data_IF_960694388294
#
_entry.id   IF_960694388294
#
_cell.length_a   1.000
_cell.length_b   1.000
_cell.length_c   1.000
_cell.angle_alpha   90.00
_cell.angle_beta   90.00
_cell.angle_gamma   90.00
#
_symmetry.space_group_name_H-M   'P 1'
#
loop_
_entity.id
_entity.type
_entity.pdbx_description
1 polymer ?
#
# COMPACT_ATOMS: atom_id res chain seq x y z
N UNK A 1 -21.45 2.18 -5.76
CA UNK A 1 -21.00 2.57 -6.96
C UNK A 1 -19.44 1.59 -7.00
N UNK A 2 -19.49 0.41 -7.36
CA UNK A 2 -18.19 -0.29 -7.59
C UNK A 2 -17.36 -0.28 -8.90
N UNK A 3 -17.50 1.82 -8.82
CA UNK A 3 -15.88 1.90 -9.59
C UNK A 3 -14.40 1.67 -9.37
N UNK A 4 -14.28 0.79 -8.94
CA UNK A 4 -13.11 0.63 -8.28
C UNK A 4 -12.40 -0.74 -9.04
N UNK A 5 -11.31 -0.30 -9.22
CA UNK A 5 -10.02 -1.15 -9.79
C UNK A 5 -8.96 -1.93 -8.95
N UNK A 6 -9.38 -3.24 -8.20
CA UNK A 6 -8.47 -3.69 -7.33
C UNK A 6 -7.52 -4.12 -7.88
N UNK A 7 -6.61 -4.03 -6.95
CA UNK A 7 -4.92 -4.59 -7.23
C UNK A 7 -3.99 -5.24 -6.44
N UNK A 8 -3.89 -6.62 -6.10
CA UNK A 8 -3.50 -6.91 -5.37
C UNK A 8 -2.02 -6.92 -4.92
N UNK A 9 -1.55 -6.21 -4.38
CA UNK A 9 0.22 -6.49 -4.46
C UNK A 9 0.56 -7.49 -3.49
N UNK A 10 1.12 -8.56 -3.52
CA UNK A 10 1.95 -9.15 -2.96
C UNK A 10 3.52 -9.13 -2.91
N UNK A 11 4.19 -9.62 -2.06
CA UNK A 11 5.43 -9.66 -1.40
C UNK A 11 6.34 -10.47 -2.73
N UNK A 12 5.74 -11.17 -3.34
CA UNK A 12 6.42 -12.19 -4.18
C UNK A 12 6.23 -11.33 -6.02
N UNK A 13 5.35 -10.19 -5.73
CA UNK A 13 4.88 -9.66 -7.22
C UNK A 13 5.59 -8.30 -7.59
N UNK A 14 6.57 -9.06 -8.83
CA UNK A 14 7.87 -8.20 -9.39
C UNK A 14 7.30 -6.11 -9.09
N UNK A 15 7.67 -5.33 -8.37
CA UNK A 15 7.72 -3.85 -8.77
C UNK A 15 9.03 -3.14 -9.16
N UNK A 16 8.76 -2.10 -10.14
CA UNK A 16 9.78 -1.58 -10.59
C UNK A 16 8.95 0.01 -10.71
N UNK A 17 9.64 0.92 -9.99
CA UNK A 17 9.42 2.39 -10.26
C UNK A 17 10.42 2.97 -11.15
N UNK A 18 10.17 3.94 -12.02
CA UNK A 18 10.58 4.71 -13.20
C UNK A 18 10.18 6.28 -12.72
N UNK A 19 11.45 7.47 -12.56
CA UNK A 19 10.89 8.01 -13.16
C UNK A 19 10.54 9.09 -14.12
N UNK A 20 9.61 9.88 -14.55
CA UNK A 20 9.60 10.17 -15.87
C UNK A 20 9.53 11.84 -15.66
N UNK A 21 10.83 12.45 -15.25
CA UNK A 21 10.91 13.34 -15.42
C UNK A 21 10.83 14.79 -16.16
N UNK A 22 10.63 14.35 -17.64
CA UNK A 22 9.31 15.05 -18.72
C UNK A 22 8.62 15.25 -18.09
N UNK A 23 7.76 14.58 -17.92
CA UNK A 23 5.88 14.57 -17.15
C UNK A 23 5.93 14.54 -15.82
N UNK A 24 7.14 14.97 -14.87
CA UNK A 24 6.23 15.20 -13.50
C UNK A 24 5.86 13.76 -12.92
N UNK A 25 6.53 12.81 -13.30
CA UNK A 25 5.85 11.97 -12.60
C UNK A 25 6.46 10.75 -12.48
N UNK A 26 6.32 9.63 -11.47
CA UNK A 26 6.60 8.54 -11.23
C UNK A 26 5.86 7.26 -12.12
N UNK A 27 6.23 6.39 -12.49
CA UNK A 27 5.67 5.18 -13.41
C UNK A 27 6.14 4.14 -12.01
N UNK A 28 5.14 3.28 -11.70
CA UNK A 28 4.93 1.94 -11.26
C UNK A 28 4.40 1.41 -11.95
N UNK A 29 5.28 0.02 -11.72
CA UNK A 29 4.85 -1.00 -13.06
C UNK A 29 4.83 -2.37 -11.78
N UNK A 30 3.44 -2.98 -11.98
CA UNK A 30 3.44 -4.64 -11.38
C UNK A 30 3.05 -5.84 -12.55
N UNK A 31 4.13 -7.03 -12.28
CA UNK A 31 4.38 -8.09 -13.11
C UNK A 31 5.18 -8.10 -14.04
N UNK A 32 4.91 -9.21 -14.91
CA UNK A 32 5.94 -9.45 -15.86
C UNK A 32 5.62 -9.32 -17.26
N UNK A 33 4.37 -9.90 -17.24
CA UNK A 33 3.76 -10.23 -18.38
C UNK A 33 2.14 -9.49 -19.02
N UNK A 34 1.40 -8.77 -17.94
CA UNK A 34 0.90 -7.72 -18.06
C UNK A 34 0.31 -6.56 -17.40
N UNK A 35 1.54 -5.65 -16.96
CA UNK A 35 1.73 -4.64 -16.35
C UNK A 35 0.76 -3.69 -15.97
N UNK A 36 0.64 -4.05 -14.75
CA UNK A 36 -0.47 -2.74 -14.69
C UNK A 36 0.64 -1.57 -14.10
N UNK A 37 0.17 -0.15 -14.49
CA UNK A 37 0.30 1.22 -14.42
C UNK A 37 0.35 1.54 -13.37
N UNK A 38 1.00 2.52 -12.74
CA UNK A 38 -0.07 3.39 -11.71
C UNK A 38 1.44 4.56 -11.76
N UNK A 39 0.69 5.51 -12.38
CA UNK A 39 1.02 6.72 -12.75
C UNK A 39 0.78 7.84 -11.49
N UNK A 40 1.85 8.41 -10.92
CA UNK A 40 1.87 8.80 -9.42
C UNK A 40 2.34 10.27 -10.20
N UNK A 41 1.63 11.45 -9.98
CA UNK A 41 2.45 13.16 -10.40
C UNK A 41 3.54 13.36 -9.16
N UNK A 42 4.22 13.98 -9.41
CA UNK A 42 5.22 14.53 -8.01
C UNK A 42 5.05 14.90 -7.02
N UNK A 43 3.76 15.98 -7.11
CA UNK A 43 3.51 16.18 -5.92
C UNK A 43 2.51 15.27 -4.77
N UNK A 44 1.80 13.83 -5.23
CA UNK A 44 1.08 12.95 -4.67
C UNK A 44 2.14 11.77 -4.53
N UNK A 45 3.22 11.87 -4.93
CA UNK A 45 4.26 11.16 -4.21
C UNK A 45 4.88 11.18 -2.95
N UNK A 46 4.54 12.51 -2.28
CA UNK A 46 5.13 12.44 -0.56
C UNK A 46 3.74 12.43 0.36
N UNK A 47 2.69 12.31 -0.51
CA UNK A 47 0.80 11.93 0.36
C UNK A 47 1.05 10.55 0.47
N UNK A 48 1.00 10.14 -1.20
CA UNK A 48 0.99 8.45 -0.84
C UNK A 48 2.14 7.98 -0.14
N UNK A 49 3.41 7.93 -0.15
CA UNK A 49 3.96 7.58 0.82
C UNK A 49 3.99 7.44 2.27
N UNK A 50 3.39 8.93 2.93
CA UNK A 50 2.76 9.49 4.06
C UNK A 50 1.58 8.21 4.08
N UNK A 51 0.96 8.28 3.50
CA UNK A 51 -0.25 7.33 3.39
C UNK A 51 0.01 5.63 4.04
N UNK A 52 0.99 5.61 3.17
CA UNK A 52 1.26 3.78 3.37
C UNK A 52 2.20 3.74 4.66
N UNK A 53 2.75 4.31 4.36
CA UNK A 53 3.48 4.41 6.55
C UNK A 53 2.73 4.77 7.13
N UNK A 54 1.51 5.43 7.19
CA UNK A 54 1.07 5.43 8.64
C UNK A 54 -0.04 3.75 8.35
N UNK A 55 -0.46 3.23 7.39
CA UNK A 55 -0.88 2.36 7.44
C UNK A 55 0.25 1.20 7.61
N UNK A 56 1.22 1.26 7.67
CA UNK A 56 2.49 -0.07 7.95
C UNK A 56 2.41 0.04 9.56
N UNK A 57 2.63 1.16 10.25
CA UNK A 57 2.51 1.41 11.29
C UNK A 57 1.28 0.50 12.43
N UNK A 58 -0.16 0.90 11.48
CA UNK A 58 -1.60 0.44 12.41
C UNK A 58 -1.37 -0.86 12.23
N UNK A 59 -0.50 -1.90 11.17
CA UNK A 59 -1.07 -3.25 10.90
C UNK A 59 0.65 -4.15 11.72
N UNK A 60 1.89 -3.36 12.04
CA UNK A 60 2.42 -3.62 12.88
C UNK A 60 2.03 -3.44 14.17
N UNK A 61 1.27 -2.36 14.73
CA UNK A 61 0.80 -2.87 15.86
C UNK A 61 -0.57 -3.67 16.03
N UNK A 62 -1.10 -4.19 14.93
CA UNK A 62 -1.93 -5.04 15.60
C UNK A 62 -2.01 -6.20 15.23
N UNK A 63 -0.69 -6.97 14.41
CA UNK A 63 0.06 -7.66 14.48
C UNK A 63 1.34 -7.92 15.74
N UNK A 64 1.60 -7.47 16.67
CA UNK A 64 1.89 -6.89 17.99
C UNK A 64 1.13 -7.46 18.87
N UNK A 65 -0.51 -6.89 18.83
CA UNK A 65 -1.51 -7.08 19.39
C UNK A 65 -1.67 -8.63 19.97
N UNK A 66 -1.64 -9.27 18.41
CA UNK A 66 -2.30 -10.40 18.24
C UNK A 66 -1.35 -11.92 18.93
N UNK A 67 0.63 -11.30 18.71
CA UNK A 67 1.39 -11.93 19.34
C UNK A 67 1.07 -11.67 20.81
N UNK A 68 0.74 -10.67 20.90
CA UNK A 68 1.13 -10.21 22.65
C UNK A 68 -0.66 -11.25 23.53
N UNK A 69 -1.53 -12.07 22.85
CA UNK A 69 -2.54 -12.58 23.13
C UNK A 69 -3.18 -11.53 24.18
N UNK A 70 -3.74 -10.20 24.01
CA UNK A 70 -4.54 -9.57 24.79
C UNK A 70 -5.96 -10.25 24.53
N UNK A 71 -6.26 -11.43 25.34
CA UNK A 71 -7.93 -11.66 25.73
C UNK A 71 -8.49 -9.95 25.84
N UNK A 72 -9.42 -10.10 24.29
CA UNK A 72 -10.61 -8.87 24.91
C UNK A 72 -10.98 -9.11 26.45
N UNK A 73 -11.62 -7.98 27.16
CA UNK A 73 -11.73 -8.19 28.63
C UNK A 73 -13.17 -8.32 28.19
N UNK A 74 -13.35 -9.64 29.22
CA UNK A 74 -14.71 -10.09 28.29
C UNK A 74 -16.06 -9.42 29.07
N UNK A 75 -16.76 -8.34 27.95
CA UNK A 75 -17.73 -7.94 28.37
C UNK A 75 -18.87 -8.50 29.50
N UNK A 76 -18.44 -8.13 30.89
CA UNK A 76 -19.66 -8.53 31.74
C UNK A 76 -20.88 -7.58 31.43
N UNK A 77 -21.98 -8.32 31.42
CA UNK A 77 -23.28 -7.84 31.41
C UNK A 77 -23.54 -7.43 32.26
#
# INVERSE_FOLDING_TARGET
MRDTVQIHVTADLPIRVRALTYANRAEVRFGKAFPVVLLVDSAAIAVLRRELELVSAALDAAAARDLSGEEPPEATN
#
